data_IF_327199431934
#
_entry.id   IF_327199431934
#
_cell.length_a   1.000
_cell.length_b   1.000
_cell.length_c   1.000
_cell.angle_alpha   90.00
_cell.angle_beta   90.00
_cell.angle_gamma   90.00
#
_symmetry.space_group_name_H-M   'P 1'
#
loop_
_entity.id
_entity.type
_entity.pdbx_description
1 polymer ?
#
# COMPACT_ATOMS: atom_id res chain seq x y z
N UNK A 1 -1.39 6.03 -19.05
CA UNK A 1 -2.93 5.88 -20.06
C UNK A 1 -3.28 5.73 -18.89
N UNK A 2 -5.02 6.66 -18.99
CA UNK A 2 -5.88 6.98 -18.14
C UNK A 2 -6.74 5.06 -17.72
N UNK A 3 -6.96 5.09 -16.93
CA UNK A 3 -7.22 3.52 -16.00
C UNK A 3 -8.63 3.37 -15.94
N UNK A 4 -9.25 2.75 -16.47
CA UNK A 4 -10.40 2.71 -16.02
C UNK A 4 -10.50 2.03 -14.68
N UNK A 5 -11.70 2.99 -13.78
CA UNK A 5 -11.93 2.15 -12.68
C UNK A 5 -12.63 1.25 -11.93
N UNK A 6 -13.10 0.46 -12.74
CA UNK A 6 -13.75 -0.96 -13.24
C UNK A 6 -13.00 -1.81 -13.36
N UNK A 7 -11.97 -1.79 -14.39
CA UNK A 7 -11.08 -2.89 -15.08
C UNK A 7 -9.93 -2.32 -14.46
N UNK A 8 -9.40 -3.74 -14.11
CA UNK A 8 -7.76 -4.08 -13.77
C UNK A 8 -6.78 -4.11 -14.85
N UNK A 9 -7.15 -4.36 -15.90
CA UNK A 9 -6.69 -4.21 -17.23
C UNK A 9 -5.82 -3.24 -17.10
N UNK A 10 -4.25 -3.74 -17.71
CA UNK A 10 -3.06 -2.58 -17.36
C UNK A 10 -2.82 -1.79 -16.34
N UNK A 11 -3.49 -2.34 -15.08
CA UNK A 11 -2.70 -2.12 -13.51
C UNK A 11 -1.29 -2.93 -13.34
N UNK A 12 -0.88 -3.22 -12.18
CA UNK A 12 0.22 -4.03 -11.68
C UNK A 12 1.40 -3.46 -12.54
N UNK A 13 2.41 -4.38 -12.67
CA UNK A 13 3.47 -4.26 -13.26
C UNK A 13 3.78 -3.74 -14.49
N UNK A 14 2.37 -3.70 -15.43
CA UNK A 14 1.77 -3.37 -16.70
C UNK A 14 2.08 -1.80 -17.01
N UNK A 15 1.93 -1.27 -15.97
CA UNK A 15 1.37 0.30 -14.94
C UNK A 15 2.61 0.55 -14.71
N UNK A 16 3.57 1.41 -15.15
CA UNK A 16 4.72 2.28 -14.65
C UNK A 16 4.48 2.62 -12.89
N UNK A 17 3.80 3.64 -12.93
CA UNK A 17 3.18 4.15 -11.33
C UNK A 17 2.70 2.88 -10.14
N UNK A 18 2.37 1.73 -10.88
CA UNK A 18 1.68 0.72 -9.97
C UNK A 18 3.14 -0.37 -9.30
N UNK A 19 3.71 -0.48 -11.16
CA UNK A 19 4.71 -1.61 -10.97
C UNK A 19 6.03 -0.62 -9.83
N UNK A 20 6.24 0.16 -9.51
CA UNK A 20 7.40 0.73 -8.65
C UNK A 20 6.63 0.51 -7.64
N UNK A 21 5.35 0.15 -7.24
CA UNK A 21 5.24 0.31 -5.50
C UNK A 21 5.13 -1.65 -5.04
N UNK A 22 4.69 -2.23 -6.61
CA UNK A 22 5.03 -3.59 -6.41
C UNK A 22 6.31 -4.36 -6.80
N UNK A 23 7.08 -3.97 -7.09
CA UNK A 23 8.77 -4.21 -7.35
C UNK A 23 9.12 -4.29 -6.10
N UNK A 24 9.83 -5.50 -5.91
CA UNK A 24 10.50 -5.89 -5.06
C UNK A 24 11.75 -4.65 -4.65
N UNK A 25 11.75 -4.68 -3.53
CA UNK A 25 12.72 -3.47 -2.82
C UNK A 25 14.32 -3.68 -3.37
N UNK A 26 14.58 -5.01 -4.04
CA UNK A 26 15.39 -5.85 -4.14
C UNK A 26 15.83 -5.22 -5.68
N UNK A 27 14.98 -4.58 -6.37
CA UNK A 27 15.06 -4.59 -7.94
C UNK A 27 14.96 -2.69 -8.17
N UNK A 28 15.95 -2.46 -9.19
CA UNK A 28 15.70 -0.85 -9.78
C UNK A 28 14.62 -0.66 -10.19
N UNK A 29 13.26 -0.36 -10.77
CA UNK A 29 12.11 0.46 -11.29
C UNK A 29 12.59 0.92 -11.93
N UNK A 30 13.59 1.99 -11.60
CA UNK A 30 13.91 3.26 -13.04
C UNK A 30 14.46 2.43 -13.78
N UNK A 31 15.27 2.14 -13.71
CA UNK A 31 15.95 1.04 -14.89
C UNK A 31 14.78 0.12 -15.61
N UNK A 32 15.48 1.20 -16.48
CA UNK A 32 13.93 0.49 -18.16
C UNK A 32 14.34 -1.25 -18.72
N UNK A 33 15.80 -1.81 -18.29
CA UNK A 33 16.22 -3.02 -18.46
C UNK A 33 15.47 -3.86 -17.64
N UNK A 34 15.39 -3.60 -16.24
CA UNK A 34 15.23 -4.41 -15.29
C UNK A 34 13.51 -4.22 -14.88
N UNK A 35 12.88 -3.38 -15.97
CA UNK A 35 11.01 -2.99 -15.62
C UNK A 35 10.79 -4.02 -16.83
N UNK A 36 11.53 -4.17 -18.21
CA UNK A 36 11.31 -5.06 -19.05
C UNK A 36 11.21 -6.49 -18.56
N UNK A 37 12.53 -6.71 -17.79
CA UNK A 37 12.49 -8.06 -17.45
C UNK A 37 11.73 -8.88 -16.56
N UNK A 38 11.47 -7.63 -15.72
CA UNK A 38 10.32 -8.34 -14.78
C UNK A 38 8.90 -8.34 -15.44
N UNK A 39 8.40 -7.55 -16.60
CA UNK A 39 7.33 -7.59 -17.58
C UNK A 39 7.63 -8.78 -18.27
N UNK A 40 8.18 -9.50 -18.84
CA UNK A 40 8.64 -10.32 -20.06
C UNK A 40 8.93 -11.65 -18.80
N UNK A 41 9.11 -11.71 -17.67
CA UNK A 41 9.06 -12.85 -16.39
C UNK A 41 10.56 -13.54 -16.75
N UNK A 42 10.93 -12.86 -16.99
CA UNK A 42 12.80 -12.82 -16.55
C UNK A 42 13.21 -12.75 -15.35
N UNK A 43 13.09 -11.73 -14.76
CA UNK A 43 12.83 -11.99 -13.06
C UNK A 43 11.76 -11.71 -12.65
N UNK A 44 11.48 -13.08 -11.69
CA UNK A 44 10.67 -13.71 -10.95
C UNK A 44 10.34 -12.76 -9.51
N UNK A 45 9.16 -12.21 -8.97
CA UNK A 45 9.13 -11.45 -7.97
C UNK A 45 8.94 -12.40 -6.85
N UNK A 46 9.53 -13.18 -6.22
CA UNK A 46 9.34 -13.50 -5.16
C UNK A 46 9.04 -13.65 -3.79
N UNK A 47 7.83 -13.92 -3.19
CA UNK A 47 7.18 -13.77 -2.14
C UNK A 47 8.15 -13.76 -0.60
N UNK A 48 9.70 -14.40 -0.71
CA UNK A 48 10.39 -13.93 0.35
C UNK A 48 11.10 -12.64 0.33
N UNK A 49 10.74 -11.46 -0.68
CA UNK A 49 11.24 -10.31 -1.40
C UNK A 49 9.27 -9.56 -0.91
N UNK A 50 9.79 -8.27 0.15
CA UNK A 50 8.41 -7.08 0.22
C UNK A 50 8.36 -6.33 -0.99
N UNK A 51 7.22 -6.00 -1.43
CA UNK A 51 7.31 -5.04 -2.51
C UNK A 51 7.56 -3.60 -2.03
N UNK A 52 8.33 -2.36 -2.90
CA UNK A 52 8.48 -1.33 -2.06
C UNK A 52 7.29 -0.49 -1.21
N UNK A 53 6.12 -0.93 -1.56
CA UNK A 53 4.63 -0.09 -1.06
C UNK A 53 4.84 -0.91 0.14
N UNK A 54 6.21 -1.07 0.75
CA UNK A 54 6.08 -1.75 2.36
C UNK A 54 6.90 -0.90 2.97
N UNK A 55 7.54 0.07 2.23
CA UNK A 55 8.88 1.01 3.04
C UNK A 55 7.90 2.78 2.45
N UNK A 56 8.12 3.38 3.50
CA UNK A 56 7.71 4.92 3.49
C UNK A 56 8.54 5.48 2.00
N UNK A 57 7.81 6.55 1.15
CA UNK A 57 8.00 6.60 -0.14
C UNK A 57 8.54 5.79 -1.07
N UNK A 58 8.35 4.21 -0.79
CA UNK A 58 8.86 3.38 -1.74
C UNK A 58 10.27 3.13 -1.25
N UNK A 59 10.96 3.94 -0.97
CA UNK A 59 12.87 3.95 -0.26
C UNK A 59 13.05 2.83 0.43
N UNK A 60 13.69 1.89 0.47
CA UNK A 60 14.56 0.98 1.82
C UNK A 60 16.28 1.69 1.91
N UNK A 61 16.33 1.74 3.10
CA UNK A 61 17.36 2.16 4.03
C UNK A 61 18.34 0.66 4.12
N UNK A 62 19.22 0.27 3.43
CA UNK A 62 20.20 -0.61 3.36
C UNK A 62 20.79 -0.66 4.42
N UNK A 63 21.14 0.38 5.25
CA UNK A 63 21.47 0.33 6.78
C UNK A 63 20.67 -0.31 7.56
N UNK A 64 19.27 0.49 7.55
CA UNK A 64 18.40 -0.11 8.32
C UNK A 64 17.31 -0.85 7.63
N UNK A 65 16.88 -1.32 7.04
CA UNK A 65 15.84 -2.12 6.00
C UNK A 65 14.69 -2.20 7.29
N UNK A 66 14.42 -1.86 8.63
CA UNK A 66 13.02 -1.44 9.08
C UNK A 66 12.73 -0.03 8.86
N UNK A 67 13.65 0.84 9.06
CA UNK A 67 13.79 2.07 8.62
C UNK A 67 12.09 2.20 7.74
N UNK A 68 11.15 3.30 8.52
CA UNK A 68 9.62 3.35 7.61
C UNK A 68 9.31 2.01 6.92
N UNK A 69 9.35 0.65 7.57
CA UNK A 69 8.61 -0.95 7.22
C UNK A 69 7.24 -0.30 7.70
N UNK A 70 6.06 -0.69 6.32
CA UNK A 70 4.83 -1.10 7.19
C UNK A 70 4.51 0.93 7.63
N UNK A 71 5.14 1.78 7.58
CA UNK A 71 4.95 3.16 7.82
C UNK A 71 4.30 3.78 6.04
N UNK A 72 3.85 3.54 5.40
CA UNK A 72 3.45 3.76 3.91
C UNK A 72 2.00 5.17 3.86
N UNK A 73 1.88 6.21 3.22
CA UNK A 73 1.08 7.01 3.35
C UNK A 73 -0.03 6.06 2.39
N UNK A 74 -0.10 5.34 1.67
CA UNK A 74 -1.05 3.95 1.04
C UNK A 74 -1.49 3.56 2.04
N UNK A 75 -0.56 3.04 3.18
CA UNK A 75 -1.07 1.72 3.78
C UNK A 75 -2.12 2.63 4.79
N UNK A 76 -1.65 3.77 5.45
CA UNK A 76 -2.53 4.92 5.87
C UNK A 76 -3.97 5.28 5.55
N UNK A 77 -3.36 5.77 4.70
CA UNK A 77 -5.28 6.35 3.77
C UNK A 77 -6.26 4.55 3.97
N UNK A 78 -5.57 3.43 3.05
CA UNK A 78 -6.30 2.34 3.04
C UNK A 78 -6.85 2.36 4.95
N UNK A 79 -6.15 2.36 6.03
CA UNK A 79 -6.55 1.72 7.08
C UNK A 79 -7.65 2.67 7.45
N UNK A 80 -6.99 4.27 7.23
CA UNK A 80 -8.53 5.19 7.98
C UNK A 80 -10.26 4.51 6.57
N UNK A 81 -9.62 4.40 5.14
CA UNK A 81 -10.50 4.42 4.33
C UNK A 81 -11.52 3.33 5.22
N UNK A 82 -10.70 2.17 5.53
CA UNK A 82 -11.62 0.74 6.02
C UNK A 82 -11.74 0.86 7.56
N UNK A 83 -11.16 1.21 8.34
CA UNK A 83 -11.45 1.43 9.95
C UNK A 83 -12.08 2.44 10.42
N UNK A 84 -12.39 3.34 9.59
CA UNK A 84 -12.53 4.82 10.41
C UNK A 84 -13.60 5.09 9.17
N UNK A 85 -13.22 5.69 8.36
CA UNK A 85 -14.66 6.45 6.96
C UNK A 85 -13.80 6.73 6.17
N UNK A 86 -14.23 6.89 5.10
CA UNK A 86 -14.15 7.18 3.40
C UNK A 86 -13.38 8.27 3.61
N UNK A 87 -13.92 9.51 4.21
CA UNK A 87 -13.70 11.06 4.58
C UNK A 87 -12.70 10.86 4.81
N UNK A 88 -11.85 10.66 6.12
CA UNK A 88 -11.44 10.29 6.54
C UNK A 88 -9.59 9.83 5.92
N UNK A 89 -9.70 9.23 4.73
CA UNK A 89 -8.60 9.09 4.28
C UNK A 89 -8.06 10.15 3.41
N UNK A 90 -9.26 11.12 3.08
CA UNK A 90 -8.93 12.38 2.07
C UNK A 90 -8.06 13.33 2.83
N UNK A 91 -8.24 13.12 4.20
CA UNK A 91 -7.26 14.25 4.92
C UNK A 91 -5.85 13.73 4.82
N UNK A 92 -4.82 15.29 4.56
CA UNK A 92 -3.69 14.95 4.31
C UNK A 92 -3.00 14.61 5.59
N UNK A 93 -1.95 13.63 5.57
CA UNK A 93 -0.98 13.00 6.06
C UNK A 93 0.04 13.98 6.58
N UNK A 94 0.61 14.10 7.43
CA UNK A 94 1.72 14.33 8.34
C UNK A 94 3.08 13.91 7.62
N UNK A 95 3.91 14.62 7.27
CA UNK A 95 5.05 14.21 6.88
C UNK A 95 5.70 13.49 7.89
N UNK A 96 5.48 13.16 9.13
CA UNK A 96 6.23 12.91 10.46
C UNK A 96 5.87 11.73 10.64
N UNK A 97 5.49 10.59 9.93
CA UNK A 97 4.60 9.16 9.58
C UNK A 97 5.88 8.20 10.70
N UNK A 98 6.86 8.76 10.08
CA UNK A 98 8.41 8.15 10.98
C UNK A 98 8.57 8.50 12.12
N UNK A 99 8.02 9.70 12.64
CA UNK A 99 8.60 9.94 13.99
C UNK A 99 7.29 10.20 14.68
N UNK A 100 7.71 9.88 16.15
CA UNK A 100 6.61 10.22 17.56
C UNK A 100 6.22 11.33 17.25
N UNK A 101 7.10 12.35 16.77
CA UNK A 101 5.90 13.59 16.81
C UNK A 101 4.62 13.62 16.85
N UNK A 102 4.12 14.54 17.57
CA UNK A 102 3.01 14.74 17.47
C UNK A 102 2.53 15.65 16.03
N UNK A 103 1.21 15.15 15.39
CA UNK A 103 0.73 16.12 14.41
C UNK A 103 0.01 17.56 14.72
N UNK A 104 0.80 18.87 13.92
CA UNK A 104 0.40 20.14 14.94
C UNK A 104 -0.81 20.24 13.85
N UNK A 105 -0.49 19.46 12.99
CA UNK A 105 -2.19 20.51 12.11
C UNK A 105 -3.03 20.52 12.80
N UNK A 106 -3.95 21.44 12.58
CA UNK A 106 -5.23 21.96 13.03
C UNK A 106 -6.29 20.44 12.55
N UNK A 107 -6.68 19.71 13.29
CA UNK A 107 -7.65 18.54 12.70
C UNK A 107 -8.88 19.27 12.29
N UNK A 108 -9.15 18.79 10.99
CA UNK A 108 -10.09 18.97 10.35
C UNK A 108 -11.20 18.19 10.42
N UNK A 109 -12.43 18.77 11.06
CA UNK A 109 -13.33 18.00 11.37
C UNK A 109 -13.89 17.39 10.32
N UNK A 110 -14.05 16.33 9.95
CA UNK A 110 -14.82 15.23 9.03
C UNK A 110 -16.15 15.53 9.94
N UNK A 111 -17.25 15.63 8.33
CA UNK A 111 -18.23 15.96 9.38
C UNK A 111 -18.60 14.34 9.52
N UNK A 112 -20.16 14.29 10.53
CA UNK A 112 -19.43 13.10 11.45
C UNK A 112 -20.11 12.17 10.66
N UNK A 113 -19.86 10.37 10.75
CA UNK A 113 -20.46 9.62 9.99
C UNK A 113 -21.90 9.49 10.65
N UNK A 114 -22.72 8.85 9.73
CA UNK A 114 -24.61 8.74 10.13
C UNK A 114 -24.64 6.94 10.66
N UNK A 115 -22.97 6.75 10.09
CA UNK A 115 -22.78 4.74 10.85
C UNK A 115 -21.60 4.50 11.88
N UNK A 116 -21.54 3.76 12.61
CA UNK A 116 -20.26 3.49 13.42
C UNK A 116 -18.93 2.91 12.74
N UNK A 117 -17.71 3.39 12.86
CA UNK A 117 -16.91 2.92 12.26
C UNK A 117 -16.28 1.63 12.14
N UNK A 118 -16.07 0.82 11.23
CA UNK A 118 -15.54 -0.66 11.14
C UNK A 118 -14.92 -0.85 12.32
N UNK A 119 -13.56 -0.20 13.42
CA UNK A 119 -12.82 -0.03 14.39
C UNK A 119 -13.60 -0.10 15.63
N UNK A 120 -15.02 0.57 15.39
CA UNK A 120 -15.96 0.73 16.53
C UNK A 120 -16.60 -0.66 16.59
N UNK A 121 -17.01 -1.27 15.30
CA UNK A 121 -17.56 -2.70 15.20
C UNK A 121 -17.24 -3.73 15.82
N UNK A 122 -15.33 -3.70 15.41
CA UNK A 122 -14.67 -4.52 15.76
C UNK A 122 -14.26 -4.39 17.28
N UNK A 123 -14.16 -3.03 18.00
CA UNK A 123 -13.33 -3.21 19.11
C UNK A 123 -12.05 -3.15 19.31
N UNK A 124 -11.73 -2.00 17.65
CA UNK A 124 -10.27 -1.89 17.11
C UNK A 124 -9.58 -0.12 17.91
N UNK A 125 -8.94 0.01 18.87
CA UNK A 125 -8.78 0.99 20.10
C UNK A 125 -7.27 1.29 19.54
N UNK A 126 -6.49 0.17 18.98
CA UNK A 126 -5.08 0.90 18.21
C UNK A 126 -4.95 -0.55 17.18
N UNK A 127 -4.19 0.52 16.70
CA UNK A 127 -3.30 -0.51 15.46
C UNK A 127 -3.07 -1.66 15.69
N UNK A 128 -3.27 -2.38 15.29
CA UNK A 128 -2.16 -3.85 15.28
C UNK A 128 -1.28 -4.43 14.02
N UNK A 129 -0.46 -5.42 14.34
CA UNK A 129 0.17 -6.03 13.33
C UNK A 129 -0.67 -6.73 12.38
N UNK A 130 -1.44 -7.38 12.98
CA UNK A 130 -2.84 -8.15 12.03
C UNK A 130 -4.14 -7.05 11.26
N UNK A 131 -3.81 -6.31 11.72
CA UNK A 131 -4.85 -5.17 11.14
C UNK A 131 -3.95 -4.17 10.03
N UNK A 132 -2.76 -4.14 10.25
CA UNK A 132 -1.60 -3.54 9.58
C UNK A 132 -1.64 -4.29 8.10
N UNK A 133 -1.15 -5.34 8.38
CA UNK A 133 -0.83 -7.03 7.57
C UNK A 133 -2.12 -7.09 6.64
N UNK A 134 -3.58 -6.69 7.07
CA UNK A 134 -4.62 -6.90 6.22
C UNK A 134 -4.78 -5.65 4.97
N UNK A 135 -4.55 -4.59 5.55
CA UNK A 135 -4.16 -2.90 4.83
C UNK A 135 -3.45 -3.39 4.26
N UNK A 136 -2.16 -4.27 4.32
CA UNK A 136 -1.11 -3.90 3.06
C UNK A 136 -1.39 -5.01 1.88
N UNK A 137 -1.59 -6.24 2.29
CA UNK A 137 -2.81 -7.63 1.42
C UNK A 137 -3.45 -6.86 0.95
N UNK A 138 -4.15 -5.39 1.12
CA UNK A 138 -5.36 -5.37 1.06
C UNK A 138 -5.01 -4.06 -0.74
N UNK A 139 -4.24 -3.32 -0.39
CA UNK A 139 -3.17 -2.01 -0.93
C UNK A 139 -2.69 -2.76 -1.80
N UNK A 140 -2.39 -3.83 -1.92
CA UNK A 140 -1.31 -5.07 -2.86
C UNK A 140 -1.83 -5.50 -3.65
N UNK A 141 -3.41 -5.71 -3.42
CA UNK A 141 -4.49 -6.09 -4.26
C UNK A 141 -5.20 -5.26 -5.49
N UNK A 142 -5.36 -4.18 -4.55
CA UNK A 142 -5.72 -2.89 -5.16
C UNK A 142 -5.02 -2.40 -6.35
N UNK A 143 -3.39 -2.38 -6.51
CA UNK A 143 -2.53 -1.94 -6.84
C UNK A 143 -2.05 -3.21 -8.30
N UNK A 144 -2.57 -4.07 -7.83
CA UNK A 144 -2.63 -5.65 -8.40
C UNK A 144 -3.52 -5.69 -10.08
N UNK A 145 -2.61 -6.25 -10.92
CA UNK A 145 -3.90 -6.20 -12.42
C UNK A 145 -5.28 -7.65 -11.98
N UNK A 146 -4.73 -8.45 -10.92
CA UNK A 146 -5.44 -9.30 -10.08
C UNK A 146 -6.90 -8.97 -10.09
N UNK A 147 -8.06 -9.86 -10.94
CA UNK A 147 -9.07 -9.48 -11.25
C UNK A 147 -10.18 -9.40 -10.19
N UNK A 148 -9.94 -10.64 -9.29
CA UNK A 148 -10.73 -10.75 -8.01
C UNK A 148 -9.47 -10.91 -6.80
N UNK A 149 -9.56 -11.33 -5.63
CA UNK A 149 -9.67 -11.92 -4.54
C UNK A 149 -9.64 -13.04 -4.35
N UNK A 150 -8.36 -14.18 -4.61
CA UNK A 150 -8.30 -15.50 -4.49
C UNK A 150 -7.99 -15.67 -3.19
N UNK A 151 -8.43 -17.16 -2.81
CA UNK A 151 -8.34 -17.93 -1.22
C UNK A 151 -6.85 -18.53 -2.35
N UNK A 152 -6.30 -19.17 -3.39
CA UNK A 152 -5.81 -19.39 -3.96
C UNK A 152 -4.61 -18.26 -4.06
N UNK A 153 -3.18 -17.97 -4.05
CA UNK A 153 -2.72 -17.29 -4.83
C UNK A 153 -2.52 -17.75 -6.08
N UNK A 154 -2.28 -17.17 -7.04
CA UNK A 154 -1.55 -17.10 -8.46
C UNK A 154 0.02 -17.91 -7.73
N UNK A 155 0.27 -18.36 -9.29
CA UNK A 155 1.88 -18.88 -9.47
C UNK A 155 2.64 -17.54 -8.73
N UNK A 156 3.47 -17.77 -7.72
CA UNK A 156 4.10 -16.59 -7.75
C UNK A 156 5.47 -16.89 -8.70
N UNK A 157 5.42 -17.03 -9.81
CA UNK A 157 6.10 -17.18 -10.96
C UNK A 157 7.29 -16.43 -10.50
#
# INVERSE_FOLDING_TARGET
SDLERRSKIGRGLDHDGFGEYLCSAEHDWDDAETRKAIRDGEILLSADTFPKLCWHHNEIDNEDVLHGFLRTHEAVKCFRHVFTSPSSATIALPDNLLTHEPDTRPGKKVAGATRGSNASLIGLDRVTPRSLAYIFVMVRVALSDMPEYSNMDGEFD
#
